data_IF_368294713922
#
_entry.id   IF_368294713922
#
_cell.length_a   1.000
_cell.length_b   1.000
_cell.length_c   1.000
_cell.angle_alpha   90.00
_cell.angle_beta   90.00
_cell.angle_gamma   90.00
#
_symmetry.space_group_name_H-M   'P 1'
#
loop_
_entity.id
_entity.type
_entity.pdbx_description
1 polymer ?
#
# COMPACT_ATOMS: atom_id res chain seq x y z
N UNK A 1 43.89 -18.74 -52.16
CA UNK A 1 42.58 -19.78 -51.79
C UNK A 1 41.81 -18.69 -50.84
N UNK A 2 40.93 -17.95 -51.30
CA UNK A 2 40.42 -17.02 -50.15
C UNK A 2 39.27 -18.02 -48.89
N UNK A 3 39.29 -18.33 -48.04
CA UNK A 3 38.09 -18.38 -46.92
C UNK A 3 37.36 -18.14 -46.54
N UNK A 4 35.84 -18.02 -47.04
CA UNK A 4 34.73 -17.12 -47.32
C UNK A 4 34.06 -18.22 -45.67
N UNK A 5 34.38 -16.87 -43.93
CA UNK A 5 33.65 -17.20 -42.98
C UNK A 5 32.05 -16.70 -43.07
N UNK A 6 31.62 -17.66 -42.64
CA UNK A 6 29.83 -17.57 -42.51
C UNK A 6 29.86 -17.38 -41.37
N UNK A 7 29.80 -16.05 -40.36
CA UNK A 7 28.68 -15.94 -39.68
C UNK A 7 27.43 -16.56 -39.48
N UNK A 8 26.85 -17.10 -38.84
CA UNK A 8 25.42 -17.83 -38.88
C UNK A 8 25.08 -16.87 -37.51
N UNK A 9 24.23 -15.46 -37.75
CA UNK A 9 23.26 -15.00 -36.67
C UNK A 9 22.08 -15.63 -36.71
N UNK A 10 21.91 -16.01 -35.46
CA UNK A 10 20.71 -16.77 -34.84
C UNK A 10 20.73 -16.11 -33.90
N UNK A 11 19.44 -14.92 -34.71
CA UNK A 11 18.40 -13.74 -34.06
C UNK A 11 17.03 -14.47 -33.33
N UNK A 12 17.34 -15.11 -32.17
CA UNK A 12 16.30 -15.60 -31.44
C UNK A 12 15.58 -14.95 -30.81
N UNK A 13 14.29 -14.57 -31.70
CA UNK A 13 13.26 -13.88 -31.38
C UNK A 13 12.51 -13.93 -30.14
N UNK A 14 12.95 -13.43 -29.14
CA UNK A 14 12.74 -12.76 -27.47
C UNK A 14 11.07 -12.68 -28.12
N UNK A 15 10.34 -13.94 -27.56
CA UNK A 15 8.65 -13.50 -27.31
C UNK A 15 8.49 -12.48 -26.62
N UNK A 16 8.09 -11.11 -27.00
CA UNK A 16 7.67 -9.80 -25.75
C UNK A 16 6.34 -10.77 -25.73
N UNK A 17 6.70 -11.51 -24.36
CA UNK A 17 5.52 -11.16 -23.54
C UNK A 17 4.20 -10.55 -23.35
N UNK A 18 3.41 -10.50 -23.91
CA UNK A 18 2.14 -9.31 -24.12
C UNK A 18 2.42 -8.69 -22.68
N UNK A 19 2.40 -7.81 -22.29
CA UNK A 19 2.42 -7.19 -20.67
C UNK A 19 0.88 -6.45 -20.92
N UNK A 20 0.40 -6.98 -19.93
CA UNK A 20 -1.18 -6.59 -19.75
C UNK A 20 -1.01 -4.82 -20.09
N UNK A 21 -1.81 -4.47 -20.76
CA UNK A 21 -1.96 -2.90 -20.53
C UNK A 21 -2.32 -2.67 -18.99
N UNK A 22 -1.37 -0.79 -19.16
CA UNK A 22 -1.45 -0.72 -17.97
C UNK A 22 -3.22 -0.12 -17.46
N UNK A 23 -3.81 -0.58 -16.69
CA UNK A 23 -5.33 -0.23 -16.34
C UNK A 23 -5.70 0.99 -16.18
N UNK A 24 -6.86 0.93 -17.05
CA UNK A 24 -7.54 2.27 -17.80
C UNK A 24 -7.90 3.06 -15.94
N UNK A 25 -8.13 2.79 -15.23
CA UNK A 25 -8.31 3.05 -13.79
C UNK A 25 -6.68 3.32 -13.32
N UNK A 26 -5.43 3.34 -13.92
CA UNK A 26 -4.42 2.99 -13.28
C UNK A 26 -4.25 4.72 -12.46
N UNK A 27 -4.14 4.56 -11.31
CA UNK A 27 -3.39 6.09 -10.70
C UNK A 27 -1.62 5.76 -9.90
N UNK A 28 -0.42 6.70 -9.26
CA UNK A 28 0.60 6.25 -9.19
C UNK A 28 0.69 7.49 -8.19
N UNK A 29 -0.33 7.67 -7.16
CA UNK A 29 -0.20 8.33 -6.24
C UNK A 29 1.31 8.65 -4.99
N UNK A 30 2.25 9.48 -5.31
CA UNK A 30 3.20 9.78 -3.87
C UNK A 30 2.86 10.74 -3.15
N UNK A 31 2.57 10.24 -1.91
CA UNK A 31 3.03 11.54 -0.55
C UNK A 31 4.13 11.52 -0.08
N UNK A 32 4.48 13.01 0.03
CA UNK A 32 5.59 13.43 0.90
C UNK A 32 4.76 14.05 1.83
N UNK A 33 6.07 14.04 2.82
CA UNK A 33 5.49 14.97 4.35
C UNK A 33 6.55 15.26 4.97
N UNK A 34 6.41 16.80 5.27
CA UNK A 34 7.38 17.40 6.37
C UNK A 34 6.82 17.60 7.40
N UNK A 35 7.90 17.24 8.89
CA UNK A 35 6.69 18.25 9.74
C UNK A 35 7.46 19.14 10.39
N UNK A 36 6.61 19.99 11.22
CA UNK A 36 7.80 20.94 12.17
C UNK A 36 6.91 21.04 13.65
N UNK A 37 7.58 21.39 14.91
CA UNK A 37 6.86 21.82 15.79
C UNK A 37 7.09 22.62 16.40
N UNK A 38 5.76 23.27 16.66
CA UNK A 38 5.49 24.76 17.52
C UNK A 38 5.87 24.82 18.98
N UNK A 39 6.75 25.20 19.02
CA UNK A 39 6.88 24.78 21.00
C UNK A 39 5.52 26.33 21.90
N UNK A 40 5.44 27.32 21.15
CA UNK A 40 4.11 28.41 21.49
C UNK A 40 2.96 27.58 21.54
N UNK A 41 2.39 26.90 20.71
CA UNK A 41 1.32 26.21 20.45
C UNK A 41 1.03 24.85 21.16
N UNK A 42 2.73 24.44 20.86
CA UNK A 42 2.53 22.73 21.46
C UNK A 42 1.91 21.77 20.65
N UNK A 43 1.96 22.35 19.04
CA UNK A 43 1.37 21.59 18.18
C UNK A 43 2.67 21.12 16.89
N UNK A 44 2.28 20.23 16.65
CA UNK A 44 3.05 19.61 15.05
C UNK A 44 2.16 19.93 13.81
N UNK A 45 3.12 20.71 12.97
CA UNK A 45 2.44 21.43 11.54
C UNK A 45 3.10 20.20 10.49
N UNK A 46 2.02 19.82 9.82
CA UNK A 46 2.29 18.45 8.84
C UNK A 46 1.96 18.86 7.81
N UNK A 47 2.81 19.16 6.51
CA UNK A 47 2.54 19.66 5.23
C UNK A 47 2.85 18.02 4.56
N UNK A 48 2.15 18.48 3.41
CA UNK A 48 2.25 17.34 2.39
C UNK A 48 2.58 17.82 0.96
N UNK A 49 2.73 17.27 0.16
CA UNK A 49 3.06 17.06 -1.42
C UNK A 49 2.60 16.10 -2.07
N UNK A 50 1.11 16.15 -2.85
CA UNK A 50 0.90 14.54 -3.70
C UNK A 50 1.15 14.75 -5.00
N UNK A 51 2.33 13.86 -5.42
CA UNK A 51 2.50 13.79 -6.89
C UNK A 51 1.64 12.83 -7.52
N UNK A 52 0.73 12.74 -8.98
CA UNK A 52 0.55 11.99 -9.97
C UNK A 52 1.64 11.27 -10.56
N UNK A 53 1.82 9.98 -10.28
CA UNK A 53 3.35 9.34 -11.55
C UNK A 53 3.20 9.74 -12.95
N UNK A 54 4.29 9.62 -13.49
CA UNK A 54 4.04 9.81 -15.28
C UNK A 54 3.44 8.51 -15.92
N UNK A 55 3.26 7.71 -14.96
CA UNK A 55 2.94 6.29 -15.73
C UNK A 55 1.94 5.94 -15.39
N UNK A 56 0.51 6.70 -14.72
CA UNK A 56 -0.90 6.88 -14.03
C UNK A 56 -1.70 6.95 -15.40
N UNK A 57 -2.61 6.68 -15.53
CA UNK A 57 -3.49 6.75 -16.64
C UNK A 57 -4.96 7.84 -16.24
N UNK A 58 -4.88 7.49 -15.14
CA UNK A 58 -6.04 8.32 -14.57
C UNK A 58 -5.57 10.01 -13.68
N UNK A 59 -6.05 11.35 -14.17
CA UNK A 59 -5.60 12.03 -12.67
C UNK A 59 -6.46 11.88 -11.68
N UNK A 60 -5.04 12.20 -10.42
CA UNK A 60 -6.40 11.89 -9.20
C UNK A 60 -7.57 13.51 -8.67
N UNK A 61 -8.39 12.86 -8.46
CA UNK A 61 -9.42 13.58 -7.91
C UNK A 61 -9.94 13.74 -6.74
N UNK A 62 -9.45 12.43 -5.54
CA UNK A 62 -9.32 12.28 -4.02
C UNK A 62 -7.94 11.59 -3.88
N UNK A 63 -7.96 12.26 -2.53
CA UNK A 63 -6.66 11.46 -1.43
C UNK A 63 -6.84 11.41 -0.25
N UNK A 64 -6.87 10.84 0.80
CA UNK A 64 -6.94 10.80 2.43
C UNK A 64 -5.97 10.58 2.90
N UNK A 65 -5.71 10.41 4.70
CA UNK A 65 -5.02 10.22 5.42
C UNK A 65 -5.80 9.56 6.88
N UNK A 66 -5.87 8.54 7.06
CA UNK A 66 -6.44 7.45 7.68
C UNK A 66 -5.58 8.21 9.22
N UNK A 67 -6.95 8.89 10.23
CA UNK A 67 -5.68 9.49 11.26
C UNK A 67 -6.60 8.87 12.80
N UNK A 68 -6.08 8.48 13.53
CA UNK A 68 -6.76 8.00 14.80
C UNK A 68 -7.62 9.18 15.32
N UNK A 69 -7.36 10.41 14.99
CA UNK A 69 -8.27 11.47 15.64
C UNK A 69 -8.21 13.18 14.88
N UNK A 70 -9.35 13.81 15.52
CA UNK A 70 -9.04 15.21 14.01
C UNK A 70 -8.54 15.83 14.46
N UNK A 71 -7.81 16.77 13.50
CA UNK A 71 -7.07 17.71 13.76
C UNK A 71 -7.22 19.06 14.30
N UNK A 72 -6.29 19.82 15.00
CA UNK A 72 -6.79 21.14 15.43
C UNK A 72 -7.40 21.65 14.22
N UNK A 73 -6.31 22.16 12.88
CA UNK A 73 -6.86 22.41 11.61
C UNK A 73 -6.19 21.44 10.16
N UNK A 74 -6.85 22.07 9.30
CA UNK A 74 -6.58 21.32 8.20
C UNK A 74 -6.67 22.79 7.18
N UNK A 75 -5.51 22.62 6.46
CA UNK A 75 -5.08 23.70 4.94
C UNK A 75 -5.02 22.80 3.63
N UNK A 76 -6.47 23.47 2.85
CA UNK A 76 -6.52 22.44 1.63
C UNK A 76 -5.54 23.44 0.81
N UNK A 77 -4.93 22.36 -0.21
CA UNK A 77 -4.21 23.00 -1.49
C UNK A 77 -5.10 23.73 -2.35
N UNK A 78 -4.70 24.71 -3.33
CA UNK A 78 -5.22 25.39 -4.18
C UNK A 78 -6.79 24.67 -5.11
N UNK A 79 -7.72 24.65 -5.03
CA UNK A 79 -8.92 23.75 -5.65
C UNK A 79 -9.16 22.74 -5.17
N UNK A 80 -8.55 22.51 -3.76
CA UNK A 80 -9.01 21.10 -2.91
C UNK A 80 -8.99 22.03 -1.95
N UNK A 81 -10.51 20.93 -1.56
CA UNK A 81 -11.16 21.09 -0.30
C UNK A 81 -10.90 19.76 0.97
N UNK A 82 -11.20 20.18 1.92
CA UNK A 82 -11.00 19.69 3.05
C UNK A 82 -12.34 18.65 3.83
N UNK A 83 -12.29 17.83 4.28
CA UNK A 83 -13.77 17.00 4.14
C UNK A 83 -13.18 16.21 5.32
N UNK A 84 -13.79 15.78 7.00
CA UNK A 84 -13.06 15.32 8.35
C UNK A 84 -13.96 14.37 8.72
N UNK A 85 -14.00 12.68 7.82
CA UNK A 85 -14.99 12.37 8.74
C UNK A 85 -15.64 10.85 9.46
N UNK A 86 -16.03 11.44 10.35
CA UNK A 86 -15.73 10.54 11.49
C UNK A 86 -16.95 9.43 11.64
N UNK A 87 -16.51 8.45 11.70
CA UNK A 87 -17.10 7.14 11.30
C UNK A 87 -17.72 5.99 12.45
N UNK A 88 -18.56 5.80 13.23
CA UNK A 88 -18.31 5.74 14.66
C UNK A 88 -18.03 4.16 14.92
N UNK A 89 -18.03 3.11 13.61
CA UNK A 89 -17.46 2.39 13.85
C UNK A 89 -16.28 2.04 12.93
N UNK A 90 -15.53 2.91 12.22
CA UNK A 90 -14.25 2.85 11.13
C UNK A 90 -13.80 4.03 11.38
N UNK A 91 -12.34 3.58 11.15
CA UNK A 91 -11.14 4.91 10.90
C UNK A 91 -11.53 5.55 10.77
N UNK A 92 -11.44 7.16 11.14
CA UNK A 92 -11.79 8.01 10.55
C UNK A 92 -10.58 8.33 9.65
N UNK A 93 -11.42 9.36 8.76
CA UNK A 93 -10.04 10.01 7.76
C UNK A 93 -10.42 11.40 7.23
N UNK A 94 -9.45 12.20 7.54
CA UNK A 94 -9.29 13.10 6.31
C UNK A 94 -9.27 13.21 5.04
N UNK A 95 -10.27 13.28 4.54
CA UNK A 95 -10.31 13.51 3.03
C UNK A 95 -10.02 14.83 2.47
N UNK A 96 -9.41 15.01 0.97
CA UNK A 96 -9.28 15.97 0.19
C UNK A 96 -9.75 15.83 -1.44
N UNK A 97 -10.60 16.38 -1.13
CA UNK A 97 -10.94 15.79 -2.87
C UNK A 97 -11.07 17.71 -3.88
N UNK A 98 -11.00 17.29 -4.48
CA UNK A 98 -11.25 18.54 -5.78
C UNK A 98 -12.70 19.06 -5.90
N UNK A 99 -12.89 20.43 -6.47
CA UNK A 99 -13.87 20.65 -6.52
C UNK A 99 -14.35 20.44 -7.95
N UNK A 100 -15.96 19.57 -8.11
CA UNK A 100 -16.17 19.47 -9.82
C UNK A 100 -17.26 20.79 -9.85
N UNK A 101 -16.60 22.08 -10.42
CA UNK A 101 -17.02 23.16 -10.91
C UNK A 101 -17.80 24.05 -9.91
N UNK A 102 -17.59 25.04 -9.87
CA UNK A 102 -18.37 26.07 -9.34
C UNK A 102 -20.13 25.53 -8.56
N UNK A 103 -20.39 25.99 -7.14
CA UNK A 103 -21.69 25.70 -6.85
C UNK A 103 -22.28 26.13 -7.36
N UNK A 104 -22.68 27.48 -7.92
CA UNK A 104 -22.92 28.27 -8.98
C UNK A 104 -23.64 27.65 -10.41
N UNK A 105 -22.44 26.81 -10.73
CA UNK A 105 -22.36 26.34 -11.93
C UNK A 105 -23.04 25.47 -12.39
N UNK A 106 -23.14 24.50 -10.95
CA UNK A 106 -23.54 22.78 -10.86
C UNK A 106 -24.75 22.96 -11.17
N UNK A 107 -25.69 23.60 -11.41
CA UNK A 107 -27.26 23.88 -11.78
C UNK A 107 -26.79 23.46 -13.40
N UNK A 108 -25.85 24.40 -14.01
CA UNK A 108 -25.83 23.98 -15.12
C UNK A 108 -25.13 23.07 -15.95
N UNK A 109 -24.44 22.37 -14.99
CA UNK A 109 -23.69 21.01 -15.35
C UNK A 109 -24.71 19.31 -14.99
N UNK A 110 -25.36 19.72 -14.74
CA UNK A 110 -26.61 18.61 -14.45
C UNK A 110 -26.82 17.66 -15.85
N UNK A 111 -26.91 17.98 -16.58
CA UNK A 111 -27.18 17.47 -18.24
C UNK A 111 -26.06 17.46 -19.41
N UNK A 112 -25.03 17.95 -19.15
CA UNK A 112 -24.16 17.54 -20.16
C UNK A 112 -22.86 16.51 -19.82
N UNK A 113 -23.05 15.36 -20.15
CA UNK A 113 -21.92 14.69 -19.29
C UNK A 113 -20.60 14.63 -20.11
N UNK A 114 -20.34 15.84 -20.95
CA UNK A 114 -19.24 16.51 -21.47
C UNK A 114 -18.17 17.17 -20.93
N UNK A 115 -18.63 17.21 -19.95
CA UNK A 115 -18.02 18.74 -18.55
C UNK A 115 -17.49 17.37 -17.33
N UNK A 116 -15.82 17.85 -17.66
CA UNK A 116 -15.21 17.06 -16.90
C UNK A 116 -15.70 17.14 -15.41
N UNK A 117 -15.79 16.63 -14.06
CA UNK A 117 -16.56 16.69 -13.40
C UNK A 117 -15.09 17.07 -12.34
N UNK A 118 -14.23 16.79 -12.71
CA UNK A 118 -12.93 17.84 -11.86
C UNK A 118 -12.21 18.40 -12.47
N UNK A 119 -12.13 19.83 -12.89
CA UNK A 119 -11.28 20.08 -13.85
C UNK A 119 -9.74 20.37 -12.44
N UNK A 120 -9.93 20.74 -11.74
CA UNK A 120 -8.76 20.56 -10.70
C UNK A 120 -7.65 19.71 -10.33
N UNK A 121 -8.33 18.54 -10.97
CA UNK A 121 -7.63 16.94 -10.96
C UNK A 121 -5.83 17.17 -11.56
N UNK A 122 -5.60 16.57 -10.73
CA UNK A 122 -3.93 16.06 -10.94
C UNK A 122 -3.58 15.25 -11.89
N UNK A 123 -3.42 15.69 -12.54
CA UNK A 123 -2.94 14.88 -13.92
C UNK A 123 -1.81 14.40 -13.63
N UNK A 124 -1.86 13.47 -14.98
CA UNK A 124 -0.57 12.33 -14.67
C UNK A 124 1.16 13.26 -14.91
N UNK A 125 2.09 12.82 -13.61
CA UNK A 125 3.50 13.19 -13.76
C UNK A 125 3.06 14.26 -13.13
N UNK A 126 2.13 15.44 -12.64
CA UNK A 126 1.99 16.56 -11.61
C UNK A 126 1.99 16.49 -10.64
N UNK A 127 2.72 17.74 -10.03
CA UNK A 127 2.38 17.23 -8.02
C UNK A 127 1.67 19.08 -7.70
N UNK A 128 1.40 18.67 -6.62
CA UNK A 128 0.55 19.77 -5.79
C UNK A 128 0.99 19.69 -4.31
N UNK A 129 1.36 20.82 -3.88
CA UNK A 129 1.87 21.11 -2.49
C UNK A 129 0.61 22.18 -2.10
N UNK A 130 0.71 22.11 -0.80
CA UNK A 130 -0.21 23.22 0.36
C UNK A 130 -1.37 22.44 1.01
N UNK A 131 -1.50 21.03 1.16
CA UNK A 131 -2.23 20.30 1.99
C UNK A 131 -1.52 20.80 3.62
N UNK A 132 -2.13 20.97 4.43
CA UNK A 132 -1.62 20.83 5.51
C UNK A 132 -2.61 20.51 6.89
N UNK A 133 -1.72 19.84 7.94
CA UNK A 133 -2.59 19.71 9.54
C UNK A 133 -1.81 19.89 10.60
N UNK A 134 -2.56 20.71 10.83
CA UNK A 134 -2.18 20.89 12.65
C UNK A 134 -2.69 19.71 13.80
N UNK A 135 -1.90 19.47 14.44
CA UNK A 135 -2.29 18.48 15.29
C UNK A 135 -1.26 18.71 16.92
N UNK A 136 -1.74 18.58 17.88
CA UNK A 136 -0.95 18.04 19.07
C UNK A 136 -0.47 16.60 19.44
N UNK A 137 -0.78 16.17 18.56
CA UNK A 137 -0.31 14.40 18.14
C UNK A 137 1.28 14.73 17.62
N UNK A 138 1.97 14.01 17.94
CA UNK A 138 3.84 13.63 17.31
C UNK A 138 3.53 12.95 16.44
N UNK A 139 4.56 12.86 15.50
CA UNK A 139 4.65 12.25 13.98
C UNK A 139 5.09 10.77 14.24
N UNK A 140 3.95 9.87 13.54
CA UNK A 140 4.03 8.53 13.21
C UNK A 140 3.19 8.04 12.09
N UNK A 141 3.62 6.85 11.53
CA UNK A 141 3.35 5.83 10.29
C UNK A 141 1.58 6.20 10.37
N UNK A 142 1.52 6.62 9.34
CA UNK A 142 -0.26 6.98 8.99
C UNK A 142 -0.11 6.74 7.46
N UNK A 143 -1.49 5.84 7.14
CA UNK A 143 -1.83 5.19 5.67
C UNK A 143 -2.51 6.17 5.03
N UNK A 144 -1.88 6.25 3.67
CA UNK A 144 -2.67 7.51 3.21
C UNK A 144 -3.71 6.14 1.65
N UNK A 145 -4.63 6.85 1.12
CA UNK A 145 -5.10 6.55 -0.13
C UNK A 145 -5.82 7.78 -0.93
N UNK A 146 -5.38 7.10 -2.32
CA UNK A 146 -5.75 8.14 -3.76
C UNK A 146 -6.60 7.33 -4.56
N UNK A 147 -7.12 8.29 -5.10
CA UNK A 147 -8.57 7.82 -6.14
C UNK A 147 -8.10 8.46 -7.43
N UNK A 148 -8.02 7.34 -8.47
CA UNK A 148 -8.59 8.03 -9.81
C UNK A 148 -9.74 8.79 -10.14
N UNK A 149 -9.84 9.83 -11.11
CA UNK A 149 -11.12 10.20 -11.69
C UNK A 149 -11.93 9.21 -12.44
N UNK A 150 -13.40 9.33 -11.81
CA UNK A 150 -14.00 7.98 -11.96
C UNK A 150 -15.05 8.51 -12.87
N UNK A 151 -14.83 8.20 -14.27
CA UNK A 151 -15.67 7.99 -15.52
C UNK A 151 -16.77 6.48 -15.15
N UNK A 152 -18.01 7.23 -15.10
CA UNK A 152 -19.24 6.45 -14.82
C UNK A 152 -19.60 6.20 -16.12
N UNK A 153 -19.36 5.25 -16.88
CA UNK A 153 -19.63 4.59 -17.50
C UNK A 153 -21.33 4.81 -18.40
N UNK A 154 -21.73 5.51 -18.57
CA UNK A 154 -23.30 5.60 -18.60
C UNK A 154 -23.49 4.32 -19.60
N UNK A 155 -24.65 3.33 -19.55
CA UNK A 155 -25.26 2.61 -19.79
C UNK A 155 -25.35 2.96 -21.30
N UNK A 156 -24.59 3.08 -22.59
CA UNK A 156 -24.98 2.91 -23.51
C UNK A 156 -25.68 1.69 -23.63
N UNK A 157 -27.12 1.70 -24.09
CA UNK A 157 -27.91 0.47 -24.20
C UNK A 157 -27.67 -0.92 -25.66
N UNK A 158 -26.37 -0.34 -25.88
CA UNK A 158 -26.08 -1.27 -27.44
C UNK A 158 -25.38 -2.39 -26.37
N UNK A 159 -26.75 -3.03 -26.65
CA UNK A 159 -25.83 -4.81 -26.13
C UNK A 159 -24.73 -5.05 -27.15
N UNK A 160 -23.28 -5.31 -27.34
CA UNK A 160 -22.84 -5.75 -27.98
C UNK A 160 -21.07 -5.66 -27.61
N UNK A 161 -20.81 -6.66 -27.12
CA UNK A 161 -19.67 -7.58 -27.54
C UNK A 161 -19.19 -8.57 -26.33
N UNK A 162 -19.53 -9.68 -26.28
CA UNK A 162 -19.00 -11.07 -25.57
C UNK A 162 -17.70 -10.69 -26.04
N UNK A 163 -16.84 -9.96 -25.97
CA UNK A 163 -15.24 -10.37 -25.80
C UNK A 163 -14.66 -10.26 -24.52
N UNK A 164 -14.41 -11.50 -24.07
CA UNK A 164 -13.99 -11.62 -22.65
C UNK A 164 -12.92 -10.51 -22.74
N UNK A 165 -13.09 -9.30 -21.75
CA UNK A 165 -11.86 -8.70 -21.11
C UNK A 165 -10.69 -9.48 -20.64
N UNK A 166 -9.84 -8.97 -21.08
CA UNK A 166 -8.64 -10.38 -21.15
C UNK A 166 -8.33 -9.77 -19.25
N UNK A 167 -8.48 -11.48 -19.15
CA UNK A 167 -8.64 -11.80 -17.54
C UNK A 167 -7.11 -11.45 -16.54
N UNK A 168 -6.92 -9.77 -16.39
CA UNK A 168 -5.80 -9.83 -15.90
C UNK A 168 -5.85 -9.64 -14.53
N UNK A 169 -4.82 -10.93 -14.08
CA UNK A 169 -4.82 -11.18 -12.22
C UNK A 169 -5.03 -10.14 -11.68
N UNK A 170 -6.34 -9.76 -10.14
CA UNK A 170 -5.95 -8.49 -9.33
C UNK A 170 -7.66 -7.67 -10.07
N UNK A 171 -7.70 -7.66 -10.99
CA UNK A 171 -9.16 -6.48 -11.46
C UNK A 171 -10.47 -7.56 -11.65
N UNK A 172 -11.20 -7.02 -10.43
CA UNK A 172 -12.87 -7.03 -10.23
C UNK A 172 -13.43 -6.44 -10.85
N UNK A 173 -13.68 -6.09 -12.07
CA UNK A 173 -14.60 -5.35 -12.55
C UNK A 173 -15.99 -5.15 -12.39
N UNK A 174 -16.40 -6.39 -10.85
CA UNK A 174 -17.89 -6.47 -10.33
C UNK A 174 -17.68 -5.14 -9.42
N UNK A 175 -16.89 -4.91 -8.84
CA UNK A 175 -16.73 -3.50 -8.06
C UNK A 175 -15.56 -2.85 -8.19
N UNK A 176 -16.32 -2.08 -9.03
CA UNK A 176 -15.54 -0.38 -9.47
C UNK A 176 -14.96 0.23 -8.56
N UNK A 177 -16.01 0.72 -7.37
CA UNK A 177 -15.27 1.64 -6.63
C UNK A 177 -14.55 1.39 -5.81
N UNK A 178 -13.75 0.43 -5.13
CA UNK A 178 -13.29 -0.11 -4.27
C UNK A 178 -12.03 -0.82 -4.55
N UNK A 179 -11.74 -0.88 -6.30
CA UNK A 179 -10.66 -1.08 -6.51
C UNK A 179 -9.64 -0.33 -7.44
N UNK A 180 -10.03 1.24 -7.15
CA UNK A 180 -9.24 2.16 -7.28
C UNK A 180 -8.86 3.31 -5.90
N UNK A 181 -8.46 2.94 -5.23
CA UNK A 181 -7.59 2.96 -3.63
C UNK A 181 -6.50 3.25 -4.29
N UNK A 182 -5.40 3.52 -4.21
CA UNK A 182 -4.08 2.88 -4.25
C UNK A 182 -3.66 3.80 -2.44
N UNK A 183 -3.19 2.93 -1.96
CA UNK A 183 -2.68 2.99 -0.78
C UNK A 183 -1.14 3.11 -0.66
N UNK A 184 -0.67 3.62 0.49
CA UNK A 184 0.75 4.05 0.74
C UNK A 184 0.93 4.43 1.98
N UNK A 185 1.69 4.39 2.71
CA UNK A 185 2.08 5.50 3.74
C UNK A 185 3.48 6.78 4.22
N UNK A 186 3.09 7.27 4.65
CA UNK A 186 3.94 8.77 5.21
C UNK A 186 3.75 9.47 6.52
N UNK A 187 4.72 10.21 6.82
CA UNK A 187 4.78 10.62 8.40
C UNK A 187 3.37 11.45 8.71
N UNK A 188 2.96 11.37 9.49
CA UNK A 188 1.62 12.12 9.79
C UNK A 188 1.16 12.16 11.36
N UNK A 189 0.10 13.00 11.99
CA UNK A 189 -0.12 12.54 13.29
C UNK A 189 -0.85 11.13 13.85
N UNK A 190 0.54 10.54 14.53
CA UNK A 190 -0.16 9.75 15.45
C UNK A 190 -1.41 9.49 16.34
N UNK A 191 -1.50 8.28 16.56
CA UNK A 191 -2.87 7.84 18.12
C UNK A 191 -1.77 8.20 18.71
N UNK A 192 -1.94 8.56 20.07
CA UNK A 192 -0.93 8.42 21.43
C UNK A 192 -1.19 6.64 21.00
N UNK A 193 -2.36 5.90 21.51
CA UNK A 193 -2.39 5.15 21.59
C UNK A 193 -2.16 3.61 20.69
N UNK A 194 -1.29 4.42 19.78
CA UNK A 194 -0.68 3.74 18.58
C UNK A 194 0.59 3.80 18.56
N UNK A 195 1.14 2.39 18.84
CA UNK A 195 2.81 2.56 18.44
C UNK A 195 3.17 2.46 16.47
N UNK A 196 4.32 3.18 16.71
CA UNK A 196 4.15 2.62 15.56
C UNK A 196 6.01 1.82 15.68
N UNK A 197 5.88 0.67 14.73
CA UNK A 197 6.57 -0.10 14.87
C UNK A 197 7.79 0.09 13.68
N UNK A 198 8.99 -0.81 13.37
CA UNK A 198 9.42 -0.75 12.37
C UNK A 198 9.52 -2.25 11.64
N UNK A 199 9.35 -2.62 10.34
CA UNK A 199 9.18 -4.09 9.99
C UNK A 199 9.72 -4.22 8.53
N UNK A 200 9.79 -5.40 8.28
CA UNK A 200 10.66 -5.68 6.65
C UNK A 200 9.77 -7.15 6.24
N UNK A 201 9.77 -6.86 5.08
CA UNK A 201 9.19 -7.96 4.85
C UNK A 201 9.84 -9.26 3.66
N UNK A 202 9.98 -10.36 3.67
CA UNK A 202 10.74 -11.07 2.62
C UNK A 202 9.83 -12.10 2.39
N UNK A 203 10.09 -12.87 1.41
CA UNK A 203 9.63 -14.55 1.14
C UNK A 203 10.38 -15.49 1.59
N UNK A 204 9.70 -16.74 2.02
CA UNK A 204 10.65 -17.67 2.78
C UNK A 204 11.27 -18.40 1.97
N UNK A 205 12.55 -18.21 1.59
CA UNK A 205 13.78 -19.54 1.21
C UNK A 205 14.48 -18.23 -0.12
N UNK A 206 13.91 -17.15 0.31
CA UNK A 206 14.68 -15.67 -0.80
C UNK A 206 15.77 -15.51 -0.79
N UNK A 207 16.71 -15.05 -1.61
CA UNK A 207 17.93 -14.45 -0.95
C UNK A 207 18.11 -13.07 -1.15
N UNK A 208 17.02 -12.45 -1.21
CA UNK A 208 16.55 -10.81 -1.68
C UNK A 208 15.81 -9.87 -0.55
N UNK A 209 16.19 -9.18 -0.45
CA UNK A 209 15.67 -7.93 -0.05
C UNK A 209 14.08 -7.63 -0.45
N UNK A 210 13.08 -7.80 0.52
CA UNK A 210 11.92 -8.28 0.22
C UNK A 210 11.96 -8.65 -1.23
N UNK A 211 11.43 -10.30 -1.60
CA UNK A 211 11.15 -11.05 -2.73
C UNK A 211 10.34 -10.16 -3.14
N UNK A 212 10.25 -9.98 -4.38
CA UNK A 212 8.66 -9.41 -5.28
C UNK A 212 7.39 -10.18 -4.76
N UNK A 213 6.51 -9.79 -4.13
CA UNK A 213 5.63 -10.62 -3.88
C UNK A 213 4.51 -10.67 -5.06
N UNK A 214 4.57 -11.37 -5.83
CA UNK A 214 3.67 -12.21 -6.54
C UNK A 214 1.93 -13.11 -6.21
N UNK A 215 0.89 -11.80 -6.35
CA UNK A 215 -0.64 -12.14 -6.62
C UNK A 215 -0.80 -13.12 -6.94
N UNK A 216 -0.40 -13.71 -8.82
CA UNK A 216 -0.67 -14.11 -9.73
C UNK A 216 -0.56 -15.74 -9.32
N UNK A 217 0.65 -16.12 -8.06
CA UNK A 217 1.36 -17.33 -7.42
C UNK A 217 0.73 -16.94 -5.92
N UNK A 218 -0.06 -16.96 -5.67
CA UNK A 218 -0.56 -16.70 -3.96
C UNK A 218 0.05 -18.53 -3.50
N UNK A 219 0.32 -18.91 -3.94
CA UNK A 219 1.58 -20.09 -2.91
C UNK A 219 2.70 -19.72 -2.50
N UNK A 220 2.75 -19.87 -1.04
CA UNK A 220 3.70 -19.13 -0.51
C UNK A 220 3.80 -19.08 0.62
N UNK A 221 4.75 -17.70 1.35
CA UNK A 221 5.02 -17.97 2.46
C UNK A 221 5.77 -16.48 2.51
N UNK A 222 5.35 -14.99 3.54
CA UNK A 222 6.16 -14.16 3.51
C UNK A 222 6.01 -14.15 5.35
N UNK A 223 7.94 -13.90 5.16
CA UNK A 223 7.90 -13.45 6.58
C UNK A 223 8.30 -11.98 7.10
N UNK A 224 7.63 -11.02 7.53
CA UNK A 224 7.64 -9.66 8.75
C UNK A 224 8.56 -9.76 10.16
N UNK A 225 9.87 -9.13 9.76
CA UNK A 225 10.40 -9.20 11.01
C UNK A 225 10.14 -7.97 11.70
N UNK A 226 10.14 -7.99 12.80
CA UNK A 226 9.43 -6.79 13.66
C UNK A 226 10.40 -6.41 14.58
N UNK A 227 11.21 -5.08 14.26
CA UNK A 227 12.31 -4.58 15.34
C UNK A 227 12.08 -4.23 16.25
N UNK A 228 12.90 -4.76 17.49
CA UNK A 228 12.60 -3.82 18.95
C UNK A 228 13.54 -2.75 19.05
N UNK A 229 13.03 -1.51 19.50
CA UNK A 229 13.81 -0.36 19.69
C UNK A 229 14.02 -0.39 20.81
N UNK A 230 14.48 1.52 20.84
CA UNK A 230 14.83 1.77 22.99
C UNK A 230 13.67 1.69 23.33
N UNK A 231 12.53 2.10 22.39
CA UNK A 231 10.98 2.68 22.78
C UNK A 231 9.87 0.81 22.44
N UNK A 232 10.56 -0.07 21.89
CA UNK A 232 9.75 -1.00 21.44
C UNK A 232 9.67 -1.79 22.18
N UNK A 233 9.36 -2.96 22.44
CA UNK A 233 9.80 -4.53 22.76
C UNK A 233 9.11 -5.62 21.96
N UNK A 234 9.04 -6.24 20.76
CA UNK A 234 8.84 -6.60 19.56
C UNK A 234 8.06 -8.40 20.26
N UNK A 235 8.19 -8.32 21.45
CA UNK A 235 8.24 -9.92 22.23
C UNK A 235 6.33 -9.05 22.78
N UNK A 236 6.47 -7.87 23.71
CA UNK A 236 5.07 -7.52 23.70
C UNK A 236 3.63 -7.59 23.31
N UNK A 237 3.73 -8.25 21.67
CA UNK A 237 3.24 -8.23 20.38
C UNK A 237 2.20 -9.63 20.80
N UNK A 238 0.44 -9.34 20.92
CA UNK A 238 -0.23 -9.94 20.82
C UNK A 238 -0.27 -10.63 19.13
N UNK A 239 0.46 -11.78 19.21
CA UNK A 239 0.09 -12.58 18.34
C UNK A 239 -1.04 -13.29 17.64
N UNK A 240 -1.96 -13.81 18.42
CA UNK A 240 -3.46 -13.77 17.62
C UNK A 240 -4.08 -12.21 17.19
N UNK A 241 -3.67 -11.59 17.86
CA UNK A 241 -4.35 -9.86 17.36
C UNK A 241 -3.91 -9.51 15.92
N UNK A 242 -2.30 -9.41 15.67
CA UNK A 242 -1.69 -9.53 14.48
C UNK A 242 -2.48 -9.53 13.36
N UNK A 243 -2.25 -8.36 12.20
CA UNK A 243 -3.11 -8.76 11.12
C UNK A 243 -2.11 -8.13 9.78
N UNK A 244 -1.44 -8.82 8.68
CA UNK A 244 -0.87 -8.30 7.72
C UNK A 244 -1.28 -8.08 6.67
N UNK A 245 -1.28 -7.01 5.89
CA UNK A 245 -1.90 -6.72 4.30
C UNK A 245 -3.51 -6.74 4.48
N UNK A 246 -4.24 -6.12 3.02
CA UNK A 246 -5.72 -6.06 2.92
C UNK A 246 -6.37 -6.89 3.18
N UNK A 247 -5.88 -8.62 3.14
CA UNK A 247 -7.04 -9.84 3.29
C UNK A 247 -6.94 -9.92 5.07
N UNK A 248 -6.50 -9.10 5.71
CA UNK A 248 -6.26 -9.10 7.30
C UNK A 248 -5.62 -10.75 7.77
N UNK A 249 -4.20 -11.10 6.73
CA UNK A 249 -3.90 -12.31 7.11
C UNK A 249 -3.39 -12.54 8.38
N UNK A 250 -3.73 -13.46 9.69
CA UNK A 250 -3.17 -14.26 10.36
C UNK A 250 -1.58 -14.81 10.15
N UNK A 251 -0.74 -14.49 11.07
CA UNK A 251 0.29 -14.96 11.20
C UNK A 251 -0.07 -16.84 11.88
N UNK A 252 0.57 -17.53 10.84
CA UNK A 252 0.89 -19.29 10.39
C UNK A 252 2.00 -19.32 11.43
N UNK A 253 2.75 -18.87 11.80
CA UNK A 253 4.09 -19.17 12.56
C UNK A 253 4.68 -17.82 13.41
N UNK A 254 5.32 -17.70 14.10
CA UNK A 254 5.96 -16.82 15.26
C UNK A 254 7.31 -17.61 16.04
N UNK A 255 8.20 -16.65 15.70
CA UNK A 255 9.91 -16.82 15.76
C UNK A 255 10.28 -16.02 16.37
N UNK A 256 10.52 -15.87 18.01
CA UNK A 256 11.84 -14.92 18.27
C UNK A 256 13.11 -14.76 18.09
N UNK A 257 13.80 -13.65 17.47
CA UNK A 257 14.86 -13.98 17.25
C UNK A 257 15.77 -12.76 17.80
N UNK A 258 16.86 -13.34 18.43
CA UNK A 258 17.83 -12.40 19.26
C UNK A 258 18.64 -11.88 18.20
N UNK A 259 19.54 -10.54 17.89
CA UNK A 259 20.70 -9.74 17.34
C UNK A 259 21.25 -10.31 17.20
N UNK A 260 21.99 -11.27 16.81
CA UNK A 260 23.62 -12.12 16.62
C UNK A 260 23.47 -13.16 17.10
N UNK A 261 22.15 -13.94 16.98
CA UNK A 261 22.47 -15.62 16.78
C UNK A 261 21.30 -15.73 15.50
N UNK A 262 22.35 -15.29 14.31
CA UNK A 262 21.23 -15.58 13.06
C UNK A 262 22.02 -17.50 12.41
N UNK A 263 22.69 -17.90 13.91
CA UNK A 263 23.82 -19.25 13.35
C UNK A 263 22.88 -20.29 12.13
N UNK A 264 21.43 -20.50 12.46
CA UNK A 264 20.53 -21.26 11.43
C UNK A 264 20.08 -20.68 10.10
N UNK A 265 19.79 -18.93 9.98
CA UNK A 265 19.77 -18.66 9.17
C UNK A 265 20.73 -19.01 7.42
N UNK A 266 20.42 -19.60 6.57
CA UNK A 266 21.41 -20.32 5.36
C UNK A 266 22.03 -19.13 5.11
N UNK A 267 23.74 -19.11 4.80
CA UNK A 267 24.69 -18.28 5.03
C UNK A 267 24.56 -17.28 4.41
N UNK A 268 23.73 -17.43 3.16
CA UNK A 268 23.62 -15.89 1.89
C UNK A 268 22.16 -14.72 2.80
N UNK A 269 22.04 -15.08 3.88
CA UNK A 269 20.71 -14.76 4.77
C UNK A 269 21.27 -13.74 5.42
N UNK A 270 22.24 -14.27 6.13
CA UNK A 270 23.18 -13.58 7.38
C UNK A 270 23.60 -12.31 6.83
N UNK A 271 24.40 -12.12 5.98
CA UNK A 271 25.42 -11.52 5.66
C UNK A 271 24.67 -10.07 5.26
N UNK A 272 23.40 -10.26 4.79
CA UNK A 272 21.99 -9.51 4.31
C UNK A 272 21.93 -8.83 5.54
N UNK A 273 21.62 -9.71 6.70
CA UNK A 273 20.99 -9.17 8.11
C UNK A 273 21.71 -8.77 9.17
N UNK A 274 23.41 -8.76 8.89
CA UNK A 274 24.27 -8.56 9.62
C UNK A 274 24.22 -6.84 9.25
N UNK A 275 24.68 -6.51 7.89
CA UNK A 275 24.78 -5.16 7.16
C UNK A 275 23.48 -4.51 7.64
N UNK A 276 22.91 -5.09 7.46
CA UNK A 276 21.35 -4.01 7.85
C UNK A 276 21.22 -3.71 9.62
N UNK A 277 21.61 -4.81 10.12
CA UNK A 277 21.93 -4.29 11.90
C UNK A 277 22.83 -3.44 12.46
N UNK A 278 23.78 -3.17 10.99
CA UNK A 278 25.03 -2.21 11.35
C UNK A 278 24.46 -1.37 11.33
N UNK A 279 23.87 -1.34 10.17
CA UNK A 279 23.51 0.35 9.59
C UNK A 279 21.75 1.07 10.66
N UNK A 280 21.48 0.21 11.38
CA UNK A 280 20.66 0.83 12.35
C UNK A 280 21.44 1.24 13.35
N UNK A 281 21.68 2.28 13.60
CA UNK A 281 22.68 3.37 14.41
C UNK A 281 22.18 2.77 16.13
N UNK A 282 22.43 1.56 16.54
CA UNK A 282 22.27 1.28 17.96
C UNK A 282 23.57 2.28 18.65
N UNK A 283 23.21 3.12 19.50
CA UNK A 283 24.32 4.24 20.19
C UNK A 283 25.14 2.61 20.88
N UNK A 284 26.30 1.87 20.74
CA UNK A 284 26.86 0.81 21.31
C UNK A 284 26.14 0.64 22.50
N UNK A 285 25.41 -0.32 22.84
CA UNK A 285 24.90 -0.96 23.99
C UNK A 285 26.16 -1.73 24.63
N UNK A 286 27.04 -0.88 25.60
CA UNK A 286 27.82 -1.63 26.17
C UNK A 286 27.45 -2.90 26.43
N UNK A 287 28.66 -3.95 26.30
CA UNK A 287 28.46 -5.70 26.12
C UNK A 287 27.90 -6.58 27.15
N UNK A 288 26.74 -5.35 28.06
CA UNK A 288 26.66 -6.12 29.49
C UNK A 288 25.50 -7.20 28.92
N UNK A 289 24.23 -6.44 29.07
CA UNK A 289 22.53 -7.10 29.53
C UNK A 289 21.61 -6.31 28.54
N UNK A 290 21.11 -7.81 27.76
CA UNK A 290 19.71 -7.58 27.03
C UNK A 290 20.06 -7.73 25.13
N UNK A 291 20.71 -8.10 24.63
CA UNK A 291 20.43 -7.80 23.00
C UNK A 291 18.92 -7.60 22.64
N UNK A 292 18.53 -6.88 21.96
CA UNK A 292 17.16 -6.68 21.51
C UNK A 292 16.22 -7.74 20.94
N UNK A 293 15.64 -7.94 20.99
CA UNK A 293 14.87 -9.46 20.88
C UNK A 293 13.73 -8.90 19.64
N UNK A 294 13.87 -9.43 18.55
CA UNK A 294 13.10 -8.99 17.17
C UNK A 294 12.22 -10.11 17.51
N UNK A 295 10.68 -9.94 16.41
CA UNK A 295 9.82 -10.99 16.18
C UNK A 295 9.33 -11.24 14.67
N UNK A 296 9.50 -12.43 14.33
CA UNK A 296 9.57 -12.88 12.83
C UNK A 296 7.91 -13.46 13.20
N UNK A 297 6.99 -13.04 11.93
CA UNK A 297 6.14 -13.24 11.96
C UNK A 297 6.03 -14.16 10.17
N UNK A 298 4.75 -15.42 9.93
CA UNK A 298 5.12 -15.38 8.71
C UNK A 298 3.41 -15.61 8.81
N UNK A 299 3.42 -15.25 7.34
CA UNK A 299 1.61 -15.01 6.49
C UNK A 299 1.87 -16.01 5.56
N UNK A 300 0.79 -16.47 5.41
CA UNK A 300 0.55 -17.19 3.72
C UNK A 300 0.13 -15.95 2.93
N UNK A 301 0.50 -15.72 1.81
CA UNK A 301 0.43 -14.80 0.04
C UNK A 301 -0.69 -15.23 -0.29
N UNK A 302 -1.55 -16.49 -0.17
CA UNK A 302 -2.60 -16.17 -0.43
C UNK A 302 -3.71 -15.37 0.54
N UNK A 303 -3.25 -15.79 1.58
CA UNK A 303 -4.15 -14.87 2.63
C UNK A 303 -3.79 -13.24 2.84
N UNK A 304 -3.10 -12.92 2.12
CA UNK A 304 -2.75 -11.40 2.15
C UNK A 304 -3.70 -10.51 1.35
N UNK A 305 -4.50 -11.11 0.26
CA UNK A 305 -5.02 -10.37 -0.77
C UNK A 305 -4.98 -9.29 -1.72
N UNK A 306 -3.73 -9.39 -1.63
CA UNK A 306 -2.80 -8.28 -2.25
C UNK A 306 -3.11 -8.04 -3.41
N UNK A 307 -3.69 -6.64 -4.37
CA UNK A 307 -3.92 -6.74 -5.24
C UNK A 307 -3.01 -5.63 -5.91
N UNK A 308 -2.27 -5.97 -7.54
CA UNK A 308 -1.95 -5.40 -8.58
C UNK A 308 -2.43 -4.15 -8.53
N UNK A 309 -0.99 -3.12 -8.81
CA UNK A 309 -0.90 -1.94 -8.77
C UNK A 309 -2.29 -1.13 -7.72
N UNK A 310 -2.37 -1.52 -6.69
CA UNK A 310 -3.13 -1.19 -5.88
C UNK A 310 -2.54 -0.71 -4.52
N UNK A 311 -1.78 -2.13 -4.16
CA UNK A 311 -1.37 -1.82 -2.61
C UNK A 311 0.19 -1.85 -2.70
N UNK A 312 0.53 -0.43 -2.71
CA UNK A 312 1.98 0.30 -2.98
C UNK A 312 2.77 0.07 -1.29
N UNK A 313 1.84 -0.15 -0.53
CA UNK A 313 2.39 -0.98 1.08
C UNK A 313 1.78 -1.70 1.51
N UNK A 314 2.00 -2.60 2.15
CA UNK A 314 1.28 -3.83 3.08
C UNK A 314 1.40 -3.01 4.66
N UNK A 315 0.80 -2.62 5.41
CA UNK A 315 0.36 -2.94 6.60
C UNK A 315 -0.05 -3.77 7.56
N UNK A 316 0.97 -3.78 8.64
CA UNK A 316 0.85 -4.52 9.71
C UNK A 316 0.05 -4.03 10.87
N UNK A 317 -0.76 -4.37 11.22
CA UNK A 317 -1.58 -4.06 12.91
C UNK A 317 -2.05 -4.69 13.76
N UNK A 318 -2.03 -4.68 14.94
CA UNK A 318 -2.41 -5.31 15.84
C UNK A 318 -2.16 -4.64 16.59
N UNK A 319 -2.38 -5.62 18.32
CA UNK A 319 -2.42 -5.35 19.72
C UNK A 319 -0.98 -5.82 20.36
N UNK A 320 -0.54 -4.83 21.47
CA UNK A 320 0.70 -5.41 22.38
C UNK A 320 -0.59 -6.40 23.13
N UNK A 321 0.39 -7.17 24.22
CA UNK A 321 0.02 -7.56 25.29
C UNK A 321 -0.92 -6.86 26.42
N UNK A 322 -0.42 -5.73 26.67
CA UNK A 322 -1.15 -4.68 27.34
C UNK A 322 -2.20 -4.08 26.89
N UNK A 323 -2.81 -4.30 25.26
CA UNK A 323 -3.62 -3.76 24.55
C UNK A 323 -3.13 -2.65 23.87
N UNK A 324 -2.18 -2.03 23.44
CA UNK A 324 -1.95 -1.09 22.80
C UNK A 324 -1.81 -1.59 21.34
N UNK A 325 -2.25 -0.46 20.37
CA UNK A 325 -2.48 -0.53 19.52
C UNK A 325 -1.47 -0.41 18.73
N UNK A 326 -0.26 -1.22 17.61
CA UNK A 326 0.33 -1.04 16.79
C UNK A 326 0.13 -0.91 15.05
N UNK A 327 1.12 0.33 14.71
CA UNK A 327 1.47 -0.33 12.95
C UNK A 327 2.14 -0.52 12.39
N UNK A 328 2.83 -1.31 11.53
CA UNK A 328 3.99 -0.93 10.74
C UNK A 328 4.07 -1.18 9.82
N UNK A 329 4.68 -0.27 8.16
CA UNK A 329 4.18 -0.56 6.63
C UNK A 329 5.96 -1.13 6.12
N UNK A 330 5.57 -1.92 5.42
CA UNK A 330 6.75 -2.23 4.23
C UNK A 330 6.23 -1.67 2.85
N UNK A 331 7.04 -1.17 2.22
CA UNK A 331 6.92 -0.69 0.64
C UNK A 331 6.93 -2.08 -0.06
N UNK A 332 5.99 -2.10 -1.05
CA UNK A 332 5.64 -3.55 -1.74
C UNK A 332 6.17 -3.32 -3.09
N UNK A 333 6.83 -3.86 -3.51
CA UNK A 333 7.51 -4.24 -4.87
C UNK A 333 6.32 -5.69 -5.57
N UNK A 334 5.82 -5.62 -6.06
CA UNK A 334 4.95 -6.65 -6.91
C UNK A 334 5.53 -7.13 -7.94
N UNK A 335 5.95 -8.52 -8.02
CA UNK A 335 5.96 -9.13 -9.33
C UNK A 335 4.85 -9.77 -10.05
N UNK A 336 4.70 -10.44 -11.34
CA UNK A 336 3.82 -11.24 -11.37
C UNK A 336 2.57 -10.68 -11.61
N UNK A 337 2.36 -9.36 -11.58
CA UNK A 337 1.26 -8.67 -12.05
C UNK A 337 1.42 -8.43 -13.55
N UNK A 338 2.19 -9.32 -14.30
CA UNK A 338 2.29 -9.75 -15.81
C UNK A 338 0.89 -10.72 -15.99
N UNK A 339 0.28 -10.20 -17.27
CA UNK A 339 -0.84 -10.84 -17.12
C UNK A 339 -0.28 -12.85 -17.52
N UNK A 340 -1.32 -13.58 -16.75
CA UNK A 340 -1.43 -15.18 -16.77
C UNK A 340 -1.84 -15.28 -18.41
N UNK A 341 -0.63 -15.61 -19.19
CA UNK A 341 -1.29 -15.73 -20.49
C UNK A 341 -1.92 -17.49 -20.50
N UNK A 342 -3.24 -16.70 -21.25
CA UNK A 342 -4.67 -17.59 -20.75
C UNK A 342 -4.06 -18.71 -21.97
N UNK A 343 -3.48 -20.09 -21.27
CA UNK A 343 -3.76 -21.68 -22.00
C UNK A 343 -5.17 -21.73 -21.71
N UNK A 344 -5.71 -21.63 -22.82
CA UNK A 344 -7.38 -22.41 -23.50
C UNK A 344 -7.40 -23.63 -22.45
N UNK A 345 -8.01 -22.94 -21.06
CA UNK A 345 -8.50 -23.73 -20.11
C UNK A 345 -10.43 -23.90 -20.28
N UNK A 346 -10.84 -24.72 -20.84
CA UNK A 346 -12.11 -24.70 -21.10
C UNK A 346 -12.78 -25.35 -20.35
N UNK A 347 -12.99 -24.66 -18.98
CA UNK A 347 -13.94 -25.66 -17.56
C UNK A 347 -14.06 -24.69 -16.82
N UNK A 348 -15.17 -24.44 -16.38
CA UNK A 348 -16.27 -24.12 -15.46
C UNK A 348 -15.69 -23.23 -14.14
N UNK A 349 -16.58 -21.83 -14.24
CA UNK A 349 -16.44 -21.05 -13.30
C UNK A 349 -16.60 -21.58 -11.75
N UNK A 350 -16.06 -21.40 -10.68
CA UNK A 350 -16.31 -21.39 -9.48
C UNK A 350 -17.40 -20.57 -9.19
N UNK A 351 -18.64 -21.22 -8.78
CA UNK A 351 -19.13 -20.52 -7.78
C UNK A 351 -18.84 -19.88 -6.18
N UNK A 352 -18.59 -19.21 -5.91
CA UNK A 352 -18.01 -18.15 -4.70
C UNK A 352 -19.14 -17.47 -3.74
N UNK A 353 -19.63 -18.21 -2.97
CA UNK A 353 -20.87 -17.02 -1.76
C UNK A 353 -19.88 -16.27 -0.92
N UNK A 354 -19.98 -15.00 -0.80
CA UNK A 354 -19.50 -14.11 0.20
C UNK A 354 -19.97 -13.61 0.84
N UNK A 355 -20.61 -13.80 0.93
CA UNK A 355 -22.28 -12.92 1.73
C UNK A 355 -22.21 -13.45 3.32
N UNK A 356 -21.28 -14.47 3.61
CA UNK A 356 -21.41 -14.61 4.85
C UNK A 356 -20.24 -14.37 6.00
N UNK A 357 -19.16 -13.38 5.86
CA UNK A 357 -18.25 -13.11 6.59
C UNK A 357 -18.26 -11.66 7.02
N UNK A 358 -19.09 -10.92 6.92
CA UNK A 358 -19.45 -9.89 8.54
C UNK A 358 -20.12 -9.53 9.73
N UNK A 359 -20.94 -10.94 9.63
CA UNK A 359 -21.39 -11.08 11.19
C UNK A 359 -20.66 -11.32 12.20
N UNK A 360 -19.61 -11.89 11.81
CA UNK A 360 -18.67 -12.56 13.22
C UNK A 360 -18.13 -12.09 13.89
N UNK A 361 -17.96 -10.51 14.15
CA UNK A 361 -16.91 -9.99 15.28
C UNK A 361 -17.66 -9.21 16.27
N UNK A 362 -17.90 -9.56 17.23
CA UNK A 362 -18.43 -8.92 18.29
C UNK A 362 -17.50 -9.32 19.70
#
# INVERSE_FOLDING_TARGET
MSAIVFTLIVTGGVAVADSCPTPKSAVDPMLTGAVTFDKKSQTYRYRYMLKNGPNSVLSIDYFGLYLGQKPVSTISAANWRSDFVELGSAPTFLLWNTFGIDSREANKVTNDTSLPVHIYSLKPGQSVSGFEITSPHPPGLVQFFAEGETQFPYATSTAANDEPETDCPGWNLELPKIQRQVTGSVTGPSDPNLTTVRIRAREEGGEGRCGDINPAKPTGRISVLILSSGEFDATQIDIPNAMFGPGYAKPVASKVVTSGKFENIAGDEKSVWEEFLEGIHHPRVDSGHNRPKNLLLTFLVADLDVQCNLDRSLFLIGKTTAGKRFIGSVPTKLSGCKPKELGEHHGKQPRFEWWKRLDGAK
#
